data_IF_998271301773
#
_entry.id   IF_998271301773
#
_cell.length_a   1.000
_cell.length_b   1.000
_cell.length_c   1.000
_cell.angle_alpha   90.00
_cell.angle_beta   90.00
_cell.angle_gamma   90.00
#
_symmetry.space_group_name_H-M   'P 1'
#
loop_
_entity.id
_entity.type
_entity.pdbx_description
1 polymer ?
#
# COMPACT_ATOMS: atom_id res chain seq x y z
N UNK A 1 15.52 40.94 51.29
CA UNK A 1 16.00 41.96 50.41
C UNK A 1 15.35 42.45 49.51
N UNK A 2 15.61 44.16 49.14
CA UNK A 2 15.15 44.89 48.24
C UNK A 2 13.93 44.67 47.11
N UNK A 3 13.14 45.78 48.22
CA UNK A 3 12.09 46.26 46.39
C UNK A 3 12.46 47.25 45.95
N UNK A 4 12.22 46.92 44.55
CA UNK A 4 12.39 47.96 43.56
C UNK A 4 11.02 47.90 42.48
N UNK A 5 10.56 49.63 42.85
CA UNK A 5 9.59 50.10 41.78
C UNK A 5 9.99 51.07 41.61
N UNK A 6 10.06 51.33 40.10
CA UNK A 6 10.15 52.71 38.95
C UNK A 6 9.33 52.08 37.56
N UNK A 7 8.59 52.44 36.94
CA UNK A 7 7.88 53.48 36.14
C UNK A 7 8.93 53.85 35.10
N UNK A 8 8.63 54.53 33.77
CA UNK A 8 7.84 54.27 33.29
C UNK A 8 8.40 54.91 31.92
N UNK A 9 7.53 54.72 30.45
CA UNK A 9 7.15 55.60 29.44
C UNK A 9 8.19 55.99 28.01
N UNK A 10 8.35 55.49 26.99
CA UNK A 10 8.84 56.69 26.33
C UNK A 10 9.56 55.89 24.77
N UNK A 11 9.43 55.69 23.59
CA UNK A 11 8.72 56.67 22.81
C UNK A 11 8.62 56.19 21.53
N UNK A 12 7.53 55.81 20.25
CA UNK A 12 7.47 56.14 19.09
C UNK A 12 8.39 56.87 18.70
N UNK A 13 9.18 56.65 17.56
CA UNK A 13 9.34 58.04 16.61
C UNK A 13 9.38 56.89 15.30
N UNK A 14 9.28 57.18 13.75
CA UNK A 14 9.39 56.87 12.74
C UNK A 14 10.28 57.16 12.05
N UNK A 15 11.30 56.35 11.60
CA UNK A 15 12.47 56.93 10.80
C UNK A 15 12.05 56.34 9.30
N UNK A 16 11.12 56.97 8.60
CA UNK A 16 11.39 56.66 6.97
C UNK A 16 13.00 57.21 6.87
N UNK A 17 13.77 55.96 5.94
CA UNK A 17 14.79 56.63 4.92
C UNK A 17 14.78 55.47 3.96
N UNK A 18 15.01 56.15 2.76
CA UNK A 18 15.41 55.14 1.47
C UNK A 18 16.23 53.80 1.34
N UNK A 19 16.27 53.34 0.28
CA UNK A 19 16.55 52.06 -0.37
C UNK A 19 17.44 52.75 -1.13
N UNK A 20 19.11 52.23 -1.67
CA UNK A 20 19.42 52.07 -3.15
C UNK A 20 18.88 50.12 -3.27
N UNK A 21 18.61 50.51 -4.70
CA UNK A 21 18.32 49.63 -5.21
C UNK A 21 19.60 48.71 -5.76
N UNK A 22 19.58 47.69 -6.08
CA UNK A 22 21.39 46.93 -6.44
C UNK A 22 20.66 45.72 -7.15
N UNK A 23 20.43 45.38 -8.25
CA UNK A 23 20.58 44.43 -9.27
C UNK A 23 19.77 43.20 -8.97
N UNK A 24 18.52 43.08 -9.22
CA UNK A 24 17.85 41.65 -9.29
C UNK A 24 18.45 41.06 -10.72
N UNK A 25 19.41 39.98 -10.35
CA UNK A 25 19.81 39.36 -10.86
C UNK A 25 18.83 38.22 -12.07
N UNK A 26 18.58 38.66 -12.99
CA UNK A 26 17.92 37.86 -13.94
C UNK A 26 17.98 36.45 -13.91
N UNK A 27 17.23 35.40 -13.30
CA UNK A 27 17.23 34.25 -12.97
C UNK A 27 17.08 33.54 -14.25
N UNK A 28 17.82 32.64 -14.67
CA UNK A 28 17.68 32.49 -15.99
C UNK A 28 17.04 30.78 -16.29
N UNK A 29 15.94 31.27 -16.39
CA UNK A 29 15.07 30.02 -16.17
C UNK A 29 15.79 28.33 -16.67
N UNK A 30 15.74 27.86 -15.70
CA UNK A 30 16.50 26.21 -15.70
C UNK A 30 15.94 25.62 -16.63
N UNK A 31 16.84 24.98 -17.68
CA UNK A 31 16.07 24.43 -18.65
C UNK A 31 15.36 22.96 -17.67
N UNK A 32 14.31 22.43 -18.07
CA UNK A 32 13.81 21.46 -17.59
C UNK A 32 14.95 19.97 -17.53
N UNK A 33 15.00 19.84 -16.12
CA UNK A 33 16.10 18.55 -16.38
C UNK A 33 15.54 17.36 -16.95
N UNK A 34 15.85 16.52 -17.43
CA UNK A 34 15.94 15.43 -18.08
C UNK A 34 14.79 14.40 -17.72
N UNK A 35 13.27 14.39 -17.80
CA UNK A 35 12.24 13.58 -17.15
C UNK A 35 12.83 12.73 -17.23
N UNK A 36 13.17 11.78 -16.44
CA UNK A 36 13.73 10.34 -15.68
C UNK A 36 12.26 9.74 -16.58
N UNK A 37 12.18 9.02 -17.17
CA UNK A 37 11.00 7.99 -17.59
C UNK A 37 10.05 7.59 -16.00
N UNK A 38 8.98 7.51 -15.83
CA UNK A 38 8.80 6.84 -14.59
C UNK A 38 8.85 5.61 -14.85
N UNK A 39 8.98 4.83 -13.50
CA UNK A 39 9.32 3.31 -13.17
C UNK A 39 8.10 2.88 -13.69
N UNK A 40 8.14 2.04 -15.03
CA UNK A 40 6.74 0.84 -15.38
C UNK A 40 6.54 0.34 -14.26
N UNK A 41 5.20 0.48 -13.61
CA UNK A 41 4.85 -0.23 -12.72
C UNK A 41 4.15 -1.84 -13.44
N UNK A 42 5.24 -2.98 -13.27
CA UNK A 42 4.43 -4.45 -13.39
C UNK A 42 3.32 -4.41 -12.41
N UNK A 43 2.49 -4.64 -13.06
CA UNK A 43 1.16 -5.28 -12.58
C UNK A 43 1.27 -6.53 -11.79
N UNK A 44 0.87 -6.55 -10.25
CA UNK A 44 1.36 -8.20 -9.87
C UNK A 44 0.31 -9.05 -9.94
N UNK A 45 0.95 -10.33 -10.26
CA UNK A 45 -0.09 -11.30 -10.70
C UNK A 45 -0.54 -11.93 -9.29
N UNK A 46 -1.74 -11.82 -9.17
CA UNK A 46 -2.33 -12.63 -7.88
C UNK A 46 -2.86 -13.98 -8.12
N UNK A 47 -3.28 -14.33 -9.19
CA UNK A 47 -3.49 -15.49 -10.04
C UNK A 47 -2.52 -16.51 -11.44
N UNK A 48 -2.82 -17.66 -10.33
CA UNK A 48 -2.25 -18.88 -11.02
C UNK A 48 -3.50 -19.86 -11.63
N UNK A 49 -3.29 -20.79 -12.63
CA UNK A 49 -3.40 -21.77 -13.58
C UNK A 49 -3.40 -22.79 -12.52
N UNK A 50 -3.72 -23.81 -12.83
CA UNK A 50 -3.54 -25.28 -12.15
C UNK A 50 -4.03 -26.11 -12.90
N UNK A 51 -3.72 -27.66 -13.05
CA UNK A 51 -3.98 -28.77 -13.36
C UNK A 51 -4.71 -30.16 -12.49
N UNK A 52 -5.86 -30.39 -12.75
CA UNK A 52 -6.38 -31.34 -11.72
C UNK A 52 -5.91 -32.95 -13.02
N UNK A 53 -4.62 -33.70 -13.14
CA UNK A 53 -3.88 -35.10 -13.48
C UNK A 53 -5.28 -35.92 -13.45
N UNK A 54 -6.18 -35.85 -12.22
CA UNK A 54 -7.23 -36.79 -12.40
C UNK A 54 -8.93 -36.40 -13.05
N UNK A 55 -8.86 -35.06 -12.82
CA UNK A 55 -9.74 -34.22 -12.86
C UNK A 55 -10.69 -34.29 -12.04
N UNK A 56 -11.96 -33.19 -11.97
CA UNK A 56 -12.91 -33.15 -10.80
C UNK A 56 -14.19 -33.04 -11.95
N UNK A 57 -15.15 -34.52 -11.19
CA UNK A 57 -16.85 -34.45 -11.84
C UNK A 57 -17.83 -33.75 -11.15
N UNK A 58 -18.33 -32.54 -11.63
CA UNK A 58 -19.58 -32.02 -11.22
C UNK A 58 -20.78 -32.69 -11.09
N UNK A 59 -21.31 -32.07 -10.79
CA UNK A 59 -22.63 -32.75 -10.36
C UNK A 59 -23.70 -32.72 -12.00
N UNK A 60 -23.39 -32.71 -12.89
CA UNK A 60 -23.61 -32.68 -14.46
C UNK A 60 -22.88 -33.89 -15.22
N UNK A 61 -22.06 -34.21 -14.75
CA UNK A 61 -21.44 -34.97 -15.21
C UNK A 61 -20.05 -34.43 -16.12
N UNK A 62 -19.90 -33.08 -15.71
CA UNK A 62 -18.39 -32.83 -16.56
C UNK A 62 -17.10 -32.53 -15.92
N UNK A 63 -16.13 -32.97 -16.61
CA UNK A 63 -14.89 -33.03 -16.45
C UNK A 63 -14.37 -32.04 -15.93
N UNK A 64 -14.06 -31.31 -14.80
CA UNK A 64 -12.81 -30.31 -15.18
C UNK A 64 -11.33 -30.23 -14.89
N UNK A 65 -10.64 -30.35 -15.70
CA UNK A 65 -9.37 -30.51 -15.59
C UNK A 65 -8.16 -29.33 -15.48
N UNK A 66 -8.78 -28.00 -16.01
CA UNK A 66 -8.43 -26.97 -15.39
C UNK A 66 -9.13 -25.99 -14.33
N UNK A 67 -7.92 -25.41 -13.94
CA UNK A 67 -8.39 -24.10 -12.86
C UNK A 67 -7.94 -22.64 -12.57
N UNK A 68 -8.46 -22.32 -11.85
CA UNK A 68 -7.88 -20.92 -11.23
C UNK A 68 -7.77 -21.03 -9.86
N UNK A 69 -6.48 -19.90 -9.23
CA UNK A 69 -6.36 -20.05 -7.97
C UNK A 69 -5.56 -18.67 -7.62
N UNK A 70 -5.97 -18.17 -6.68
CA UNK A 70 -5.34 -16.39 -6.68
C UNK A 70 -4.18 -17.07 -5.19
N UNK A 71 -3.48 -16.24 -4.92
CA UNK A 71 -2.71 -16.29 -3.62
C UNK A 71 -3.32 -15.93 -2.51
N UNK A 72 -2.92 -16.87 -2.04
CA UNK A 72 -3.35 -16.89 -0.31
C UNK A 72 -3.34 -15.79 0.58
N UNK A 73 -4.02 -15.29 1.30
CA UNK A 73 -4.12 -13.77 1.97
C UNK A 73 -3.50 -14.23 3.68
N UNK A 74 -3.19 -13.75 4.40
CA UNK A 74 -3.18 -14.41 5.91
C UNK A 74 -4.33 -14.26 6.18
N UNK A 75 -5.25 -13.76 5.96
CA UNK A 75 -6.63 -14.00 6.44
C UNK A 75 -7.29 -15.51 5.84
N UNK A 76 -6.42 -15.96 4.91
CA UNK A 76 -6.88 -17.82 4.51
C UNK A 76 -6.11 -18.21 5.33
N UNK A 77 -5.20 -17.86 5.68
CA UNK A 77 -4.11 -18.82 6.68
C UNK A 77 -4.55 -18.95 8.17
N UNK A 78 -4.69 -17.55 9.04
CA UNK A 78 -4.91 -17.83 9.81
C UNK A 78 -6.62 -17.91 10.67
N UNK A 79 -7.86 -17.38 9.75
CA UNK A 79 -8.94 -18.05 10.12
C UNK A 79 -9.33 -19.74 10.40
N UNK A 80 -8.64 -20.66 9.61
CA UNK A 80 -9.05 -21.70 9.64
C UNK A 80 -8.43 -22.32 10.69
N UNK A 81 -7.65 -22.06 11.57
CA UNK A 81 -6.90 -22.36 12.95
C UNK A 81 -8.04 -22.62 13.87
N UNK A 82 -8.54 -21.00 14.04
CA UNK A 82 -9.63 -21.28 14.87
C UNK A 82 -11.27 -22.39 14.90
N UNK A 83 -11.29 -22.76 13.79
CA UNK A 83 -11.79 -24.18 13.61
C UNK A 83 -11.80 -25.51 14.45
N UNK A 84 -12.52 -25.70 15.12
CA UNK A 84 -12.90 -26.99 16.25
C UNK A 84 -12.28 -28.30 15.31
N UNK A 85 -12.27 -28.65 14.00
CA UNK A 85 -11.84 -29.37 12.98
C UNK A 85 -10.69 -29.38 13.06
N UNK A 86 -10.35 -28.36 12.35
CA UNK A 86 -8.93 -28.07 12.15
C UNK A 86 -7.91 -28.01 12.89
N UNK A 87 -8.46 -27.85 14.81
CA UNK A 87 -7.54 -28.64 15.54
C UNK A 87 -7.50 -29.48 16.15
N UNK A 88 -8.87 -29.96 16.04
CA UNK A 88 -8.62 -31.70 16.19
C UNK A 88 -7.70 -32.88 14.99
N UNK A 89 -8.10 -32.04 14.07
CA UNK A 89 -7.19 -32.86 13.18
C UNK A 89 -6.63 -31.35 12.26
N UNK A 90 -5.37 -31.11 11.78
CA UNK A 90 -4.71 -30.25 11.14
C UNK A 90 -4.61 -30.96 9.95
N UNK A 91 -5.12 -32.04 9.49
CA UNK A 91 -5.10 -32.66 8.34
C UNK A 91 -5.89 -31.91 7.56
N UNK A 92 -7.29 -31.08 8.36
CA UNK A 92 -8.17 -30.50 7.79
C UNK A 92 -7.73 -28.91 6.63
N UNK A 93 -6.83 -28.27 7.74
CA UNK A 93 -6.73 -27.09 6.91
C UNK A 93 -6.17 -26.52 5.37
N UNK A 94 -5.14 -27.69 4.76
CA UNK A 94 -4.53 -27.69 3.02
C UNK A 94 -6.09 -27.66 2.79
N UNK A 95 -7.71 -28.55 2.86
CA UNK A 95 -8.72 -28.64 1.91
C UNK A 95 -9.06 -27.09 2.37
N UNK A 96 -9.54 -27.17 3.53
CA UNK A 96 -9.93 -25.69 3.79
C UNK A 96 -9.40 -24.31 3.06
N UNK A 97 -7.82 -24.34 3.20
CA UNK A 97 -7.35 -23.52 2.18
C UNK A 97 -7.62 -23.54 0.96
N UNK A 98 -7.43 -25.04 0.23
CA UNK A 98 -7.79 -24.99 -1.22
C UNK A 98 -9.22 -24.54 -1.45
N UNK A 99 -9.74 -24.83 -0.65
CA UNK A 99 -11.13 -24.32 -0.78
C UNK A 99 -11.70 -22.70 -0.75
N UNK A 100 -10.59 -22.30 0.00
CA UNK A 100 -10.90 -20.54 -0.55
C UNK A 100 -10.05 -19.60 -1.50
N UNK A 101 -8.79 -20.50 -1.81
CA UNK A 101 -8.17 -20.12 -2.76
C UNK A 101 -8.51 -20.13 -4.28
N UNK A 102 -9.31 -21.37 -4.41
CA UNK A 102 -9.96 -21.84 -5.39
C UNK A 102 -10.34 -20.59 -6.35
N UNK A 103 -10.55 -20.25 -7.39
CA UNK A 103 -11.62 -19.08 -7.50
C UNK A 103 -12.35 -19.54 -9.19
N UNK A 104 -11.62 -20.87 -9.91
CA UNK A 104 -12.39 -21.19 -10.62
C UNK A 104 -12.36 -22.58 -10.95
N UNK A 105 -12.75 -23.83 -11.38
CA UNK A 105 -12.82 -25.23 -12.08
C UNK A 105 -13.47 -25.28 -13.35
N UNK A 106 -12.47 -25.34 -14.07
CA UNK A 106 -13.47 -25.48 -15.58
C UNK A 106 -12.88 -24.16 -16.59
#
# INVERSE_FOLDING_TARGET
>A
MRRGAATRTGGLTAGADSAPAADAAFAVPAAPAPVEPAPVRRQLRTEFAFELPRGYVDEHGTVHREGVMRLATARDELIPLRDIRVQENPAYLSVVLLARVITRLG
#
